data_IF_166072319775
#
_entry.id   IF_166072319775
#
_cell.length_a   1.000
_cell.length_b   1.000
_cell.length_c   1.000
_cell.angle_alpha   90.00
_cell.angle_beta   90.00
_cell.angle_gamma   90.00
#
_symmetry.space_group_name_H-M   'P 1'
#
loop_
_entity.id
_entity.type
_entity.pdbx_description
1 polymer ?
#
# COMPACT_ATOMS: atom_id res chain seq x y z
N UNK A 1 -2.20 11.20 -8.19
CA UNK A 1 -0.95 11.36 -7.22
C UNK A 1 -0.37 12.56 -7.96
N UNK A 2 0.90 13.34 -7.38
CA UNK A 2 1.25 13.96 -7.61
C UNK A 2 2.68 14.56 -6.94
N UNK A 3 3.97 14.68 -7.53
CA UNK A 3 5.25 14.86 -7.14
C UNK A 3 5.34 15.83 -5.77
N UNK A 4 6.19 15.30 -4.83
CA UNK A 4 5.94 15.32 -3.38
C UNK A 4 5.09 14.91 -2.46
N UNK A 5 3.91 14.20 -3.34
CA UNK A 5 2.99 13.64 -2.31
C UNK A 5 3.37 12.66 -0.96
N UNK A 6 2.78 12.30 0.01
CA UNK A 6 3.04 11.36 1.05
C UNK A 6 2.64 9.86 0.66
N UNK A 7 2.81 9.13 0.81
CA UNK A 7 2.08 7.31 0.36
C UNK A 7 1.24 6.92 1.71
N UNK A 8 0.29 6.42 1.93
CA UNK A 8 -0.15 5.76 2.76
C UNK A 8 -0.90 4.60 3.00
N UNK A 9 -0.97 3.43 3.54
CA UNK A 9 -1.65 1.78 3.36
C UNK A 9 -1.99 2.08 4.52
N UNK A 10 -3.61 1.69 4.90
CA UNK A 10 -4.20 1.21 5.81
C UNK A 10 -3.86 -0.18 6.06
N UNK A 11 -4.27 -1.00 7.01
CA UNK A 11 -4.35 -2.16 7.80
C UNK A 11 -2.66 -2.66 7.47
N UNK A 12 -2.81 -3.95 7.10
CA UNK A 12 -1.57 -5.24 6.54
C UNK A 12 -1.73 -5.76 5.37
N UNK A 13 -0.44 -6.27 4.86
CA UNK A 13 -0.48 -6.45 3.66
C UNK A 13 0.22 -8.17 3.50
N UNK A 14 -0.19 -8.77 2.66
CA UNK A 14 0.22 -10.09 2.21
C UNK A 14 -0.81 -11.12 3.24
N UNK A 15 -0.64 -12.44 2.67
CA UNK A 15 -0.98 -13.24 3.39
C UNK A 15 -2.19 -14.03 2.88
N UNK A 16 -3.32 -13.61 2.00
CA UNK A 16 -4.74 -13.83 1.53
C UNK A 16 -4.53 -15.28 1.23
N UNK A 17 -3.68 -15.89 0.64
CA UNK A 17 -3.95 -17.39 0.48
C UNK A 17 -3.82 -18.07 2.05
N UNK A 18 -3.63 -17.65 2.92
CA UNK A 18 -4.05 -18.12 4.48
C UNK A 18 -5.29 -17.70 4.99
N UNK A 19 -6.49 -17.42 4.08
CA UNK A 19 -7.51 -17.30 4.29
C UNK A 19 -8.57 -15.55 4.82
N UNK A 20 -7.28 -14.83 4.32
CA UNK A 20 -7.52 -13.46 4.80
C UNK A 20 -9.06 -12.56 4.13
N UNK A 21 -8.50 -13.20 2.45
CA UNK A 21 -9.54 -12.80 1.66
C UNK A 21 -10.73 -13.31 1.68
N UNK A 22 -10.76 -14.26 2.82
CA UNK A 22 -12.50 -14.89 2.82
C UNK A 22 -13.06 -14.08 4.43
N UNK A 23 -12.14 -13.62 5.13
CA UNK A 23 -12.97 -12.69 6.05
C UNK A 23 -12.01 -11.40 6.43
N UNK A 24 -12.17 -10.36 5.47
CA UNK A 24 -11.70 -9.23 5.43
C UNK A 24 -12.43 -8.13 5.82
N UNK A 25 -12.75 -7.07 5.99
CA UNK A 25 -13.31 -5.99 6.76
C UNK A 25 -13.31 -4.83 5.60
N UNK A 26 -14.36 -4.72 4.93
CA UNK A 26 -14.02 -3.68 3.68
C UNK A 26 -13.79 -2.47 4.17
N UNK A 27 -13.01 -1.61 3.96
CA UNK A 27 -12.78 0.00 4.11
C UNK A 27 -13.67 0.82 3.30
N UNK A 28 -15.00 0.61 3.58
CA UNK A 28 -15.91 1.46 2.97
C UNK A 28 -15.76 3.03 3.44
N UNK A 29 -16.02 2.91 4.83
CA UNK A 29 -16.29 3.90 5.95
C UNK A 29 -15.08 4.97 6.12
N UNK A 30 -13.61 4.23 5.71
CA UNK A 30 -12.52 4.86 5.83
C UNK A 30 -12.36 5.70 4.24
N UNK A 31 -12.66 4.85 3.26
CA UNK A 31 -12.70 5.24 1.78
C UNK A 31 -13.68 6.42 1.37
N UNK A 32 -14.66 6.60 2.15
CA UNK A 32 -15.68 7.16 1.81
C UNK A 32 -15.14 8.33 2.80
N UNK A 33 -14.40 8.51 4.35
CA UNK A 33 -14.18 9.76 4.64
C UNK A 33 -12.99 9.89 3.71
N UNK A 34 -12.10 9.36 3.38
CA UNK A 34 -10.96 9.70 2.39
C UNK A 34 -11.14 10.76 1.12
N UNK A 35 -12.44 10.40 0.53
CA UNK A 35 -13.33 11.10 -0.48
C UNK A 35 -13.64 12.76 0.24
N UNK A 36 -13.59 13.00 1.21
CA UNK A 36 -14.19 14.14 1.72
C UNK A 36 -13.20 14.63 1.72
N UNK A 37 -11.64 14.23 1.90
CA UNK A 37 -10.79 15.09 2.31
C UNK A 37 -9.93 15.57 1.11
N UNK A 38 -9.96 17.05 0.32
CA UNK A 38 -9.46 17.34 -0.95
C UNK A 38 -7.87 17.33 -1.01
N UNK A 39 -7.12 17.15 0.12
CA UNK A 39 -5.82 16.67 0.44
C UNK A 39 -5.39 15.68 0.07
N UNK A 40 -6.45 14.55 -0.09
CA UNK A 40 -6.23 13.20 -1.01
C UNK A 40 -6.22 13.41 -2.24
N UNK A 41 -5.16 12.93 -2.66
CA UNK A 41 -4.72 13.21 -4.62
C UNK A 41 -5.19 11.99 -5.33
N UNK A 42 -5.03 11.36 -4.24
CA UNK A 42 -5.30 9.44 -5.33
C UNK A 42 -5.37 8.55 -4.32
N UNK A 43 -6.42 7.77 -4.56
CA UNK A 43 -7.28 6.60 -3.76
C UNK A 43 -7.09 5.34 -4.16
N UNK A 44 -6.50 4.04 -4.06
CA UNK A 44 -6.95 3.07 -5.11
C UNK A 44 -7.04 1.59 -3.99
N UNK A 45 -8.11 0.48 -3.79
CA UNK A 45 -7.55 -0.57 -3.14
C UNK A 45 -6.29 -1.36 -3.86
N UNK A 46 -6.13 -2.22 -2.79
CA UNK A 46 -4.92 -3.63 -2.76
C UNK A 46 -5.75 -4.50 -3.74
N UNK A 47 -5.83 -5.00 -4.56
CA UNK A 47 -6.45 -6.20 -5.38
C UNK A 47 -5.36 -7.27 -5.53
N UNK A 48 -4.16 -6.44 -6.29
CA UNK A 48 -3.39 -7.42 -7.28
C UNK A 48 -2.25 -7.21 -6.62
N UNK A 49 -2.20 -6.72 -5.23
CA UNK A 49 -0.54 -6.16 -4.49
C UNK A 49 -0.12 -5.01 -4.68
N UNK A 50 -0.05 -4.96 -3.65
CA UNK A 50 1.03 -3.53 -3.75
C UNK A 50 2.49 -3.36 -4.55
N UNK A 51 3.05 -3.76 -5.09
CA UNK A 51 3.92 -3.61 -5.90
C UNK A 51 3.28 -3.85 -7.28
N UNK A 52 2.21 -4.31 -7.90
CA UNK A 52 1.33 -4.02 -8.94
C UNK A 52 0.09 -3.07 -9.05
N UNK A 53 -0.41 -3.04 -7.69
CA UNK A 53 -0.85 -1.50 -7.65
C UNK A 53 -0.47 0.07 -8.00
N UNK A 54 0.23 0.10 -7.07
CA UNK A 54 1.31 1.39 -6.72
C UNK A 54 1.62 2.10 -8.20
N UNK A 55 1.68 1.08 -8.77
CA UNK A 55 1.99 2.03 -10.64
C UNK A 55 0.98 2.73 -10.82
N UNK A 56 -0.11 1.67 -10.92
CA UNK A 56 -1.51 2.32 -11.20
C UNK A 56 -1.64 3.47 -10.47
N UNK A 57 -1.49 3.61 -9.22
CA UNK A 57 -2.18 5.25 -8.92
C UNK A 57 -1.22 6.07 -9.08
N UNK A 58 0.07 5.61 -9.24
CA UNK A 58 1.05 7.15 -9.56
C UNK A 58 0.54 7.58 -11.23
N UNK A 59 0.85 6.42 -12.10
CA UNK A 59 0.71 6.67 -13.69
C UNK A 59 1.93 6.88 -14.14
N UNK A 60 2.36 7.26 -15.86
CA UNK A 60 3.44 7.06 -16.19
C UNK A 60 4.56 8.10 -16.10
N UNK A 61 4.63 8.90 -15.35
CA UNK A 61 5.20 10.23 -15.09
C UNK A 61 5.88 10.40 -13.80
N UNK A 62 5.46 9.70 -12.54
CA UNK A 62 5.62 9.40 -11.18
C UNK A 62 6.11 8.38 -10.67
N UNK A 63 7.02 8.29 -9.89
CA UNK A 63 8.08 7.07 -9.20
C UNK A 63 7.69 7.44 -7.88
N UNK A 64 7.38 6.05 -7.08
CA UNK A 64 7.08 6.24 -5.66
C UNK A 64 8.52 5.74 -4.94
N UNK A 65 8.70 6.12 -3.94
CA UNK A 65 10.02 5.72 -2.89
C UNK A 65 9.40 5.32 -1.73
N UNK A 66 9.66 3.75 -1.73
CA UNK A 66 8.92 3.22 -0.37
C UNK A 66 9.63 2.87 0.39
N UNK A 67 9.39 3.13 1.45
CA UNK A 67 10.30 2.40 2.64
C UNK A 67 10.07 0.61 2.81
N UNK A 68 10.38 0.10 2.26
CA UNK A 68 9.88 -1.17 2.11
C UNK A 68 9.89 -1.95 3.51
N UNK A 69 11.05 -1.63 4.40
CA UNK A 69 11.19 -1.94 5.82
C UNK A 69 10.02 -1.29 6.49
N UNK A 70 9.37 -0.23 6.64
CA UNK A 70 8.39 0.06 6.96
C UNK A 70 6.73 -0.54 6.73
N UNK A 71 6.69 -1.67 5.67
CA UNK A 71 5.97 -2.44 5.14
C UNK A 71 4.83 -2.91 6.69
N UNK A 72 3.47 -2.97 6.30
CA UNK A 72 2.65 -3.42 7.73
C UNK A 72 2.82 -4.93 7.39
N UNK A 73 3.24 -5.39 7.57
CA UNK A 73 3.03 -7.25 7.26
C UNK A 73 2.41 -8.08 8.00
N UNK A 74 1.65 -8.82 7.50
CA UNK A 74 0.55 -9.43 8.44
C UNK A 74 1.02 -10.98 8.82
N UNK A 75 0.67 -11.06 10.35
CA UNK A 75 0.87 -12.60 10.03
C UNK A 75 0.48 -13.92 10.11
N UNK A 76 -0.68 -13.49 8.77
CA UNK A 76 -0.84 -14.16 7.51
C UNK A 76 1.14 -14.71 6.64
N UNK A 77 1.03 -13.67 6.64
CA UNK A 77 2.58 -13.13 5.58
C UNK A 77 3.44 -13.97 6.51
N UNK A 78 3.81 -13.53 7.21
CA UNK A 78 4.90 -14.32 8.12
C UNK A 78 4.87 -15.49 8.81
N UNK A 79 3.72 -15.89 8.54
CA UNK A 79 3.09 -17.69 8.99
C UNK A 79 3.52 -17.98 7.64
N UNK A 80 3.12 -17.72 6.19
CA UNK A 80 3.23 -18.66 4.65
C UNK A 80 4.60 -18.19 4.82
N UNK A 81 5.42 -17.48 4.96
CA UNK A 81 6.98 -17.37 4.67
C UNK A 81 7.75 -18.41 5.38
N UNK A 82 7.33 -18.90 6.41
CA UNK A 82 7.76 -20.29 7.25
C UNK A 82 7.26 -21.81 6.34
N UNK A 83 6.88 -21.57 5.79
CA UNK A 83 5.94 -22.75 5.31
C UNK A 83 6.64 -22.86 3.47
N UNK A 84 6.88 -21.75 2.79
CA UNK A 84 7.49 -21.94 1.83
C UNK A 84 8.84 -21.32 1.66
N UNK A 85 9.46 -20.84 2.41
CA UNK A 85 10.32 -20.13 2.42
C UNK A 85 10.59 -19.08 1.86
N UNK A 86 9.78 -17.94 1.43
CA UNK A 86 9.78 -16.93 0.65
C UNK A 86 9.85 -15.64 2.40
N UNK A 87 10.50 -14.83 1.06
CA UNK A 87 10.82 -13.32 2.29
C UNK A 87 9.11 -13.21 2.55
N UNK A 88 9.07 -12.60 3.98
CA UNK A 88 7.38 -12.40 4.26
C UNK A 88 6.82 -10.86 4.13
N UNK A 89 8.53 -10.24 3.47
CA UNK A 89 7.86 -8.71 3.14
C UNK A 89 7.53 -8.86 0.96
N UNK A 90 7.90 -10.28 0.92
CA UNK A 90 7.46 -10.58 -0.58
C UNK A 90 6.13 -10.96 -1.02
N UNK A 91 5.58 -11.38 0.25
CA UNK A 91 3.92 -11.74 0.34
C UNK A 91 3.32 -10.52 0.56
N UNK A 92 3.87 -9.89 1.48
CA UNK A 92 3.53 -8.23 1.77
C UNK A 92 3.07 -7.29 0.18
N UNK A 93 3.91 -7.53 -0.13
CA UNK A 93 4.21 -6.82 -1.84
C UNK A 93 3.34 -7.29 -3.11
N UNK A 94 3.20 -8.72 -2.89
CA UNK A 94 2.97 -9.24 -4.09
C UNK A 94 1.88 -10.17 -4.00
N UNK A 95 1.29 -10.72 -2.84
CA UNK A 95 0.39 -12.26 -2.71
C UNK A 95 -1.31 -11.07 -3.29
N UNK A 96 -1.54 -10.53 -3.43
CA UNK A 96 -2.63 -9.67 -3.74
C UNK A 96 -3.88 -9.97 -2.88
N UNK A 97 -5.27 -9.49 -2.86
CA UNK A 97 -6.30 -9.81 -1.99
C UNK A 97 -5.99 -8.75 -0.60
N UNK A 98 -5.43 -7.92 -0.54
CA UNK A 98 -5.83 -7.27 0.62
C UNK A 98 -6.78 -7.12 0.67
N UNK A 99 -7.56 -5.96 -0.06
CA UNK A 99 -8.67 -4.78 0.34
C UNK A 99 -8.34 -4.10 0.81
N UNK A 100 -6.70 -3.89 1.30
CA UNK A 100 -6.85 -2.36 1.78
C UNK A 100 -6.46 -0.96 1.04
N UNK A 101 -6.68 0.19 1.62
CA UNK A 101 -6.25 1.61 0.68
C UNK A 101 -5.12 1.76 0.59
N UNK A 102 -4.56 1.93 -0.45
CA UNK A 102 -3.06 2.77 -0.64
C UNK A 102 -4.14 3.50 -1.26
N UNK A 103 -3.23 5.15 -0.83
CA UNK A 103 -3.40 6.17 -1.16
C UNK A 103 -2.88 7.48 -1.38
N UNK A 104 -2.27 8.38 -1.40
CA UNK A 104 -1.23 9.60 -1.75
C UNK A 104 -2.02 10.91 -1.03
N UNK A 105 -0.98 11.70 -0.09
CA UNK A 105 -2.00 13.11 0.57
C UNK A 105 -0.69 14.32 0.17
N UNK A 106 -1.14 15.05 -0.64
CA UNK A 106 -0.38 16.44 -0.51
C UNK A 106 0.49 16.39 0.72
N UNK A 107 2.00 16.33 0.83
CA UNK A 107 2.69 16.83 1.42
C UNK A 107 2.62 17.79 2.98
N UNK A 108 1.82 19.17 2.38
CA UNK A 108 1.86 20.09 3.55
C UNK A 108 0.80 19.81 4.19
N UNK A 109 0.31 18.95 4.18
CA UNK A 109 -1.43 18.22 4.96
C UNK A 109 -1.09 16.64 5.54
N UNK A 110 -0.37 15.99 5.10
CA UNK A 110 0.01 14.83 5.25
C UNK A 110 0.14 14.53 6.58
N UNK A 111 0.57 15.13 7.64
CA UNK A 111 0.96 14.79 9.04
C UNK A 111 -0.83 15.48 9.72
N UNK A 112 -1.23 16.50 9.18
CA UNK A 112 -2.48 16.89 9.97
C UNK A 112 -3.78 15.14 9.39
N UNK A 113 -3.81 14.93 8.05
CA UNK A 113 -4.57 13.93 7.55
C UNK A 113 -4.59 12.45 8.35
N UNK A 114 -2.89 12.46 8.80
CA UNK A 114 -2.52 11.34 9.35
C UNK A 114 -3.24 11.06 11.10
N UNK A 115 -3.20 12.24 11.83
CA UNK A 115 -3.31 12.41 12.89
C UNK A 115 -4.73 12.28 12.64
N UNK A 116 -6.05 13.09 11.98
CA UNK A 116 -6.99 12.71 11.89
C UNK A 116 -7.82 11.79 11.52
N UNK A 117 -7.15 10.69 10.38
CA UNK A 117 -6.90 9.68 10.24
C UNK A 117 -6.89 8.66 11.39
N UNK A 118 -6.02 8.88 12.09
CA UNK A 118 -5.88 7.54 13.45
C UNK A 118 -7.38 8.52 14.66
N UNK A 119 -7.35 9.15 15.09
CA UNK A 119 -8.57 10.00 15.38
C UNK A 119 -9.90 9.27 15.10
N UNK A 120 -10.50 8.77 14.17
CA UNK A 120 -11.69 8.74 13.29
C UNK A 120 -11.62 7.16 13.12
N UNK A 121 -10.71 6.54 12.80
CA UNK A 121 -10.52 4.94 13.06
C UNK A 121 -9.12 4.44 13.28
N UNK A 122 -9.90 4.53 15.18
CA UNK A 122 -8.49 4.10 15.94
C UNK A 122 -8.54 2.35 15.76
N UNK A 123 -8.94 1.87 15.68
CA UNK A 123 -9.08 0.36 14.88
C UNK A 123 -8.35 -0.08 13.73
N UNK A 124 -8.29 1.32 12.51
CA UNK A 124 -7.80 0.65 11.13
C UNK A 124 -6.14 1.07 11.86
N UNK A 125 -5.06 0.43 11.34
CA UNK A 125 -4.21 0.70 11.02
C UNK A 125 -3.59 1.13 9.96
N UNK A 126 -2.70 2.70 9.91
CA UNK A 126 -2.24 3.50 9.14
C UNK A 126 -1.05 3.32 8.89
N UNK A 127 -0.33 3.14 8.04
CA UNK A 127 1.15 3.28 7.77
C UNK A 127 1.65 4.53 6.93
N UNK A 128 2.45 5.17 7.21
CA UNK A 128 3.45 6.06 5.77
C UNK A 128 4.35 5.10 5.34
N UNK A 129 4.01 5.24 3.79
CA UNK A 129 5.16 4.28 2.97
C UNK A 129 5.86 4.91 2.46
N UNK A 130 6.02 5.87 2.32
CA UNK A 130 7.03 7.03 1.75
C UNK A 130 6.36 8.07 0.74
N UNK A 131 6.93 8.37 -0.31
CA UNK A 131 7.07 9.61 -1.03
C UNK A 131 6.71 9.51 -2.47
N UNK A 132 6.09 10.56 -3.33
CA UNK A 132 6.26 10.85 -4.59
C UNK A 132 7.35 11.46 -5.46
N UNK A 133 7.66 10.99 -6.12
CA UNK A 133 8.61 11.71 -6.67
C UNK A 133 8.33 11.45 -8.77
N UNK A 134 8.95 12.92 -9.11
CA UNK A 134 9.43 12.96 -11.28
C UNK A 134 9.60 11.41 -11.41
N UNK A 135 9.00 10.81 -12.60
CA UNK A 135 9.44 9.37 -12.64
C UNK A 135 9.06 8.55 -13.58
N UNK A 136 9.39 7.76 -13.66
CA UNK A 136 8.65 6.67 -15.01
C UNK A 136 7.76 5.81 -14.56
N UNK A 137 7.12 5.69 -13.76
CA UNK A 137 6.01 4.96 -12.85
C UNK A 137 6.46 3.89 -12.77
N UNK A 138 7.55 3.52 -11.66
CA UNK A 138 8.45 2.78 -11.04
C UNK A 138 8.12 2.71 -9.72
N UNK A 139 7.70 1.87 -8.70
CA UNK A 139 8.00 1.90 -7.12
C UNK A 139 9.65 1.53 -7.33
N UNK A 140 10.32 2.20 -6.03
CA UNK A 140 11.44 1.78 -5.76
C UNK A 140 11.60 1.59 -4.40
N UNK A 141 12.52 0.97 -3.91
CA UNK A 141 12.84 1.00 -2.59
C UNK A 141 13.55 2.29 -2.23
N UNK A 142 13.66 2.69 -1.02
CA UNK A 142 13.72 4.06 -0.06
C UNK A 142 15.64 3.86 0.05
N UNK A 143 15.83 2.82 0.47
CA UNK A 143 16.66 2.10 1.42
C UNK A 143 17.84 2.55 0.19
N UNK A 144 17.68 1.67 -1.17
CA UNK A 144 18.84 1.65 -2.47
C UNK A 144 18.57 2.49 -3.16
N UNK A 145 17.42 2.81 -3.64
CA UNK A 145 16.47 3.05 -4.72
C UNK A 145 16.21 2.03 -5.68
N UNK A 146 16.66 0.73 -5.92
CA UNK A 146 16.31 0.00 -6.97
C UNK A 146 14.74 -0.46 -6.90
N UNK A 147 14.28 -0.42 -8.12
CA UNK A 147 12.93 -1.05 -8.22
C UNK A 147 12.35 -2.26 -7.76
N UNK A 148 11.14 -1.98 -7.20
CA UNK A 148 10.84 -2.97 -6.67
C UNK A 148 9.84 -4.13 -8.00
N UNK A 149 10.49 -5.12 -7.49
CA UNK A 149 10.25 -6.56 -8.38
C UNK A 149 8.42 -6.71 -8.74
N UNK A 150 7.82 -6.15 -9.62
CA UNK A 150 6.54 -6.76 -9.83
C UNK A 150 6.82 -8.25 -10.28
N UNK A 151 6.31 -9.12 -9.21
CA UNK A 151 6.04 -9.97 -9.91
C UNK A 151 4.09 -10.49 -9.85
N UNK A 152 3.29 -9.82 -10.46
CA UNK A 152 1.95 -9.77 -10.18
C UNK A 152 1.69 -11.57 -9.98
N UNK A 153 0.27 -11.17 -9.56
CA UNK A 153 -0.55 -12.53 -8.92
C UNK A 153 -1.27 -12.71 -10.87
N UNK A 154 -0.54 -13.77 -11.83
CA UNK A 154 -1.14 -13.63 -12.79
C UNK A 154 -2.43 -14.60 -12.89
N UNK A 155 -3.45 -13.96 -13.43
CA UNK A 155 -4.68 -15.05 -12.97
C UNK A 155 -4.90 -15.78 -14.23
N UNK A 156 -4.14 -15.88 -15.04
CA UNK A 156 -3.52 -16.67 -16.16
C UNK A 156 -2.44 -16.95 -16.30
N UNK A 157 -1.59 -18.29 -15.75
CA UNK A 157 -0.98 -18.91 -16.12
C UNK A 157 -1.22 -20.18 -17.39
#
# INVERSE_FOLDING_TARGET
AASGDVLFVTGQLGGSLYGKHLDFAPRLAEGEWLCGHGEVTACTDLSDGLAKDLPGLLGPKLDARVDVAALPVSDAAKSLAKSDGKPDLEHALQDGEDYELLFAVSADRADLLEASFRKAFPLTPLTRLGTVEAGTGLARDLADGEPIKVRGFGHFA
#
